data_IF_176562453301
#
_entry.id   IF_176562453301
#
_cell.length_a   1.000
_cell.length_b   1.000
_cell.length_c   1.000
_cell.angle_alpha   90.00
_cell.angle_beta   90.00
_cell.angle_gamma   90.00
#
_symmetry.space_group_name_H-M   'P 1'
#
loop_
_entity.id
_entity.type
_entity.pdbx_description
1 polymer ?
#
# COMPACT_ATOMS: atom_id res chain seq x y z
N UNK A 1 4.80 37.96 3.80
CA UNK A 1 5.00 38.75 2.70
C UNK A 1 4.53 39.77 2.64
N UNK A 2 3.00 39.15 2.02
CA UNK A 2 2.55 40.44 1.40
C UNK A 2 2.15 41.83 2.73
N UNK A 3 1.82 41.12 4.27
CA UNK A 3 1.68 42.10 5.30
C UNK A 3 3.42 43.31 5.20
N UNK A 4 4.23 42.71 4.90
CA UNK A 4 5.51 43.69 5.06
C UNK A 4 5.74 44.60 4.10
N UNK A 5 5.53 43.96 2.55
CA UNK A 5 5.17 45.23 1.12
C UNK A 5 4.15 46.14 1.49
N UNK A 6 2.69 46.08 2.27
CA UNK A 6 1.81 46.45 2.38
C UNK A 6 2.10 47.94 3.55
N UNK A 7 2.74 47.12 4.44
CA UNK A 7 3.18 48.17 5.64
C UNK A 7 4.31 49.14 4.67
N UNK A 8 5.44 48.52 4.21
CA UNK A 8 6.44 49.55 3.60
C UNK A 8 5.53 50.62 2.42
N UNK A 9 5.02 50.19 1.78
CA UNK A 9 4.48 51.33 0.80
C UNK A 9 3.65 52.27 1.64
N UNK A 10 2.32 51.77 2.86
CA UNK A 10 1.77 52.92 3.68
C UNK A 10 2.68 54.25 4.02
N UNK A 11 3.97 53.46 4.97
CA UNK A 11 5.40 53.90 5.47
C UNK A 11 5.87 55.23 4.14
N UNK A 12 6.24 54.74 3.12
CA UNK A 12 6.67 55.08 1.68
C UNK A 12 5.48 56.66 1.46
N UNK A 13 4.40 56.42 1.67
CA UNK A 13 3.55 57.27 1.14
C UNK A 13 3.35 58.32 2.35
N UNK A 14 3.47 57.85 3.46
CA UNK A 14 3.43 59.00 4.77
C UNK A 14 4.61 59.91 4.42
N UNK A 15 6.01 59.04 4.27
CA UNK A 15 7.02 59.54 4.23
C UNK A 15 7.06 60.61 2.90
N UNK A 16 6.80 60.59 1.85
CA UNK A 16 6.37 61.35 1.04
C UNK A 16 5.46 62.99 1.20
N UNK A 17 4.20 62.45 1.86
CA UNK A 17 3.30 63.58 2.52
C UNK A 17 4.20 64.39 3.59
N UNK A 18 4.96 63.98 4.27
CA UNK A 18 5.69 64.51 5.61
C UNK A 18 6.62 65.32 4.59
N UNK A 19 7.31 64.80 3.58
CA UNK A 19 8.39 65.09 2.55
C UNK A 19 8.12 66.91 1.78
N UNK A 20 6.59 66.67 1.34
CA UNK A 20 6.14 67.74 0.60
C UNK A 20 6.05 68.78 1.95
N UNK A 21 5.06 68.42 3.12
CA UNK A 21 4.58 69.03 3.78
C UNK A 21 5.48 69.94 4.65
N UNK A 22 7.26 69.54 4.58
CA UNK A 22 8.49 70.07 5.42
C UNK A 22 9.09 71.04 4.63
N UNK A 23 8.95 70.89 3.28
CA UNK A 23 9.66 71.50 2.15
C UNK A 23 8.61 73.20 1.84
N UNK A 24 7.90 73.43 3.04
CA UNK A 24 7.78 74.51 2.99
C UNK A 24 6.86 75.45 1.53
N UNK A 25 6.60 74.44 0.38
CA UNK A 25 6.31 74.73 -0.76
C UNK A 25 4.86 74.35 -0.70
N UNK A 26 4.03 73.81 -0.29
CA UNK A 26 2.67 73.46 0.01
C UNK A 26 1.99 75.12 -0.33
N UNK A 27 2.52 76.12 0.63
CA UNK A 27 1.85 77.14 0.88
C UNK A 27 1.75 78.25 -0.92
N UNK A 28 3.19 77.81 -1.49
CA UNK A 28 3.53 78.89 -2.61
C UNK A 28 2.42 77.75 -3.83
N UNK A 29 2.57 76.15 -3.69
CA UNK A 29 2.01 75.46 -4.77
C UNK A 29 0.64 75.44 -5.04
N UNK A 30 0.14 75.14 -3.61
CA UNK A 30 -1.34 75.35 -3.07
C UNK A 30 -2.27 76.46 -3.96
N UNK A 31 -1.28 77.66 -4.02
CA UNK A 31 -1.66 78.94 -4.71
C UNK A 31 -1.35 79.25 -5.83
N UNK A 32 -0.78 78.55 -6.87
CA UNK A 32 -0.63 78.30 -7.93
C UNK A 32 -1.51 77.55 -8.91
N UNK A 33 -1.43 76.34 -8.23
CA UNK A 33 -2.13 75.35 -9.62
C UNK A 33 -2.98 74.53 -8.89
N UNK A 34 -4.27 74.59 -9.07
CA UNK A 34 -5.36 73.82 -8.61
C UNK A 34 -5.05 72.12 -8.56
N UNK A 35 -4.36 71.98 -9.69
CA UNK A 35 -4.03 70.35 -10.11
C UNK A 35 -3.48 69.69 -8.70
N UNK A 36 -2.05 70.35 -7.92
CA UNK A 36 -1.46 69.74 -6.85
C UNK A 36 -1.98 69.50 -5.55
N UNK A 37 -3.32 70.10 -5.04
CA UNK A 37 -4.20 70.09 -4.57
C UNK A 37 -5.45 68.89 -4.29
N UNK A 38 -5.20 68.37 -5.76
CA UNK A 38 -6.16 67.28 -6.20
C UNK A 38 -5.42 66.03 -6.10
N UNK A 39 -4.38 66.27 -6.71
CA UNK A 39 -3.17 65.05 -6.48
C UNK A 39 -3.22 64.52 -5.53
N UNK A 40 -3.12 65.44 -4.17
CA UNK A 40 -2.55 65.55 -2.55
C UNK A 40 -3.73 64.74 -1.94
N UNK A 41 -4.87 64.84 -2.14
CA UNK A 41 -6.52 64.84 -1.69
C UNK A 41 -6.79 63.35 -2.29
N UNK A 42 -6.25 62.93 -3.69
CA UNK A 42 -6.11 61.66 -4.17
C UNK A 42 -5.13 60.70 -3.53
N UNK A 43 -3.60 61.26 -3.36
CA UNK A 43 -2.99 60.34 -2.15
C UNK A 43 -3.34 60.32 -1.39
N UNK A 44 -4.15 60.59 -0.37
CA UNK A 44 -4.30 60.45 1.15
C UNK A 44 -5.70 59.64 1.12
N UNK A 45 -6.29 59.89 0.37
CA UNK A 45 -7.70 58.71 -0.22
C UNK A 45 -7.29 57.48 -0.80
N UNK A 46 -5.98 57.03 -1.81
CA UNK A 46 -5.49 55.96 -1.81
C UNK A 46 -4.72 55.49 -0.46
N UNK A 47 -4.21 55.67 0.47
CA UNK A 47 -3.58 55.40 1.78
C UNK A 47 -4.52 55.23 3.22
N UNK A 48 -5.93 55.78 3.01
CA UNK A 48 -6.94 54.88 3.41
C UNK A 48 -7.06 54.05 3.46
N UNK A 49 -7.88 53.64 1.63
CA UNK A 49 -7.99 52.69 1.01
C UNK A 49 -7.41 51.52 1.40
N UNK A 50 -5.95 51.65 1.05
CA UNK A 50 -4.89 50.81 1.34
C UNK A 50 -4.74 50.34 2.97
N UNK A 51 -4.72 51.08 3.84
CA UNK A 51 -4.63 50.83 5.15
C UNK A 51 -5.84 50.33 5.51
N UNK A 52 -6.93 50.50 5.16
CA UNK A 52 -8.44 49.43 5.41
C UNK A 52 -8.39 48.11 4.91
N UNK A 53 -7.96 48.20 3.75
CA UNK A 53 -8.11 46.47 2.72
C UNK A 53 -7.00 45.70 3.59
N UNK A 54 -5.56 46.40 4.32
CA UNK A 54 -4.60 45.72 5.09
C UNK A 54 -4.99 45.20 6.41
N UNK A 55 -5.88 45.96 6.92
CA UNK A 55 -6.83 45.75 8.27
C UNK A 55 -7.84 44.55 7.63
N UNK A 56 -8.57 44.56 6.94
CA UNK A 56 -9.48 43.38 6.31
C UNK A 56 -8.99 42.55 6.34
N UNK A 57 -7.82 42.09 5.80
CA UNK A 57 -6.69 41.24 5.66
C UNK A 57 -5.86 40.23 6.85
N UNK A 58 -5.46 41.31 7.89
CA UNK A 58 -5.34 40.83 8.84
C UNK A 58 -6.31 39.88 9.84
N UNK A 59 -7.43 40.60 9.86
CA UNK A 59 -8.27 39.98 10.53
C UNK A 59 -8.99 39.03 10.06
N UNK A 60 -8.81 38.71 8.89
CA UNK A 60 -9.01 37.55 8.07
C UNK A 60 -8.13 35.91 7.63
N UNK A 61 -6.69 37.16 8.23
CA UNK A 61 -5.72 35.85 8.67
C UNK A 61 -6.23 35.21 10.20
N UNK A 62 -6.47 36.43 11.30
CA UNK A 62 -6.31 35.70 12.41
C UNK A 62 -7.42 35.26 12.48
N UNK A 63 -8.64 35.12 11.90
CA UNK A 63 -9.82 34.18 11.51
C UNK A 63 -9.25 32.50 11.15
N UNK A 64 -8.48 33.07 10.21
CA UNK A 64 -8.10 31.58 9.31
C UNK A 64 -7.67 31.00 10.39
N UNK A 65 -6.33 31.43 11.62
CA UNK A 65 -5.27 30.97 12.46
C UNK A 65 -6.54 30.20 13.54
N UNK A 66 -7.49 30.98 13.96
CA UNK A 66 -8.44 30.25 14.87
C UNK A 66 -9.29 29.01 14.32
N UNK A 67 -9.51 28.95 13.29
CA UNK A 67 -9.96 28.02 12.79
C UNK A 67 -9.44 26.87 12.61
N UNK A 68 -8.02 27.11 12.01
CA UNK A 68 -7.08 25.89 11.93
C UNK A 68 -6.95 25.46 13.55
N UNK A 69 -6.23 26.41 14.49
CA UNK A 69 -6.50 25.96 15.77
C UNK A 69 -7.70 25.15 16.20
N UNK A 70 -8.64 25.12 16.09
CA UNK A 70 -9.75 24.38 16.80
C UNK A 70 -10.15 23.49 15.71
N UNK A 71 -9.72 23.42 14.22
CA UNK A 71 -10.04 21.97 13.47
C UNK A 71 -9.18 21.28 13.75
N UNK A 72 -7.68 21.34 14.32
CA UNK A 72 -6.84 21.02 14.59
C UNK A 72 -6.98 20.20 16.05
N UNK A 73 -7.23 20.74 16.66
CA UNK A 73 -7.47 20.47 18.48
C UNK A 73 -8.93 19.11 18.41
N UNK A 74 -10.29 19.50 17.59
CA UNK A 74 -10.97 18.53 17.04
C UNK A 74 -10.25 17.53 16.17
N UNK A 75 -9.27 17.34 15.65
CA UNK A 75 -9.03 16.57 14.89
C UNK A 75 -7.86 15.60 15.66
N UNK A 76 -7.37 15.53 16.20
CA UNK A 76 -6.81 14.82 17.18
C UNK A 76 -7.60 14.48 17.97
N UNK A 77 -8.93 14.38 18.91
CA UNK A 77 -9.85 13.40 19.02
C UNK A 77 -10.51 12.52 18.13
N UNK A 78 -10.38 12.08 16.70
CA UNK A 78 -10.88 11.91 16.01
C UNK A 78 -9.72 10.59 15.70
N UNK A 79 -8.26 11.46 15.73
CA UNK A 79 -7.25 10.51 15.12
C UNK A 79 -7.27 9.49 16.30
N UNK A 80 -7.27 9.54 17.47
CA UNK A 80 -7.28 9.17 19.09
C UNK A 80 -8.27 7.83 18.75
N UNK A 81 -9.54 8.49 18.26
CA UNK A 81 -10.79 7.56 18.65
C UNK A 81 -10.45 6.20 16.74
N UNK A 82 -9.34 6.97 15.86
CA UNK A 82 -9.53 6.18 14.91
C UNK A 82 -8.09 4.95 15.10
N UNK A 83 -6.88 5.69 15.60
CA UNK A 83 -5.98 4.69 15.91
C UNK A 83 -6.60 3.78 17.59
N UNK A 84 -7.61 3.92 17.99
CA UNK A 84 -7.85 2.96 19.39
C UNK A 84 -9.39 2.27 18.40
N UNK A 85 -9.55 2.45 16.82
CA UNK A 85 -10.49 1.31 16.65
C UNK A 85 -9.51 -0.03 15.48
N UNK A 86 -8.40 1.16 14.86
CA UNK A 86 -7.49 0.51 13.92
C UNK A 86 -6.69 -1.04 14.85
N UNK A 87 -6.49 -0.41 15.97
CA UNK A 87 -6.20 -1.48 17.13
C UNK A 87 -6.93 -2.86 17.45
N UNK A 88 -8.17 -2.60 17.61
CA UNK A 88 -8.84 -3.29 16.95
C UNK A 88 -9.03 -4.20 16.01
N UNK A 89 -8.99 -3.39 14.81
CA UNK A 89 -9.10 -4.05 13.61
C UNK A 89 -8.03 -4.83 13.67
N UNK A 90 -6.67 -4.41 13.55
CA UNK A 90 -5.62 -5.08 13.81
C UNK A 90 -5.39 -6.45 14.03
N UNK A 91 -5.96 -6.65 15.54
CA UNK A 91 -5.80 -7.57 16.38
C UNK A 91 -6.99 -9.06 15.91
N UNK A 92 -8.10 -8.01 15.16
CA UNK A 92 -9.18 -9.22 15.02
C UNK A 92 -8.52 -9.70 13.27
N UNK A 93 -8.03 -8.75 12.81
CA UNK A 93 -7.61 -9.08 11.13
C UNK A 93 -6.08 -10.13 11.57
N UNK A 94 -5.70 -9.92 12.08
CA UNK A 94 -4.53 -11.36 12.78
C UNK A 94 -5.02 -12.12 13.41
N UNK A 95 -6.13 -12.67 14.07
CA UNK A 95 -6.73 -13.57 14.35
C UNK A 95 -7.54 -13.98 12.85
N UNK A 96 -8.06 -13.27 12.42
CA UNK A 96 -8.72 -14.31 11.09
C UNK A 96 -8.21 -14.42 10.38
N UNK A 97 -6.99 -13.79 9.70
CA UNK A 97 -5.73 -14.68 9.22
C UNK A 97 -4.47 -15.80 9.97
N UNK A 98 -4.32 -15.44 10.96
CA UNK A 98 -4.36 -16.99 11.81
C UNK A 98 -5.27 -18.37 11.31
N UNK A 99 -6.71 -17.82 11.49
CA UNK A 99 -7.74 -18.88 11.34
C UNK A 99 -7.88 -19.19 9.56
N UNK A 100 -7.50 -18.45 8.92
CA UNK A 100 -7.59 -18.98 7.36
C UNK A 100 -6.11 -19.46 7.02
N UNK A 101 -4.70 -19.42 7.82
CA UNK A 101 -3.43 -20.01 7.90
C UNK A 101 -3.68 -21.52 8.30
N UNK A 102 -4.50 -21.73 9.18
CA UNK A 102 -4.75 -22.92 9.67
C UNK A 102 -5.33 -23.64 8.74
N UNK A 103 -7.02 -23.16 8.46
CA UNK A 103 -7.53 -23.60 7.30
C UNK A 103 -6.76 -23.80 5.98
N UNK A 104 -5.89 -22.89 5.25
CA UNK A 104 -4.87 -23.65 4.05
C UNK A 104 -4.45 -24.70 4.59
N UNK A 105 -3.63 -24.51 5.46
CA UNK A 105 -2.83 -25.84 5.49
C UNK A 105 -3.82 -27.23 5.42
N UNK A 106 -5.12 -27.29 5.77
CA UNK A 106 -6.18 -28.37 5.11
C UNK A 106 -6.26 -28.42 3.53
N UNK A 107 -6.44 -27.00 3.43
CA UNK A 107 -6.72 -26.62 1.49
C UNK A 107 -5.58 -27.22 0.77
N UNK A 108 -4.14 -27.24 1.64
CA UNK A 108 -3.07 -27.39 0.88
C UNK A 108 -2.68 -29.19 0.69
N UNK A 109 -3.30 -30.31 1.67
CA UNK A 109 -3.02 -31.45 1.45
C UNK A 109 -4.67 -31.89 0.70
N UNK A 110 -5.07 -31.13 0.12
CA UNK A 110 -6.21 -31.41 -0.97
C UNK A 110 -5.61 -31.54 -2.14
N UNK A 111 -4.76 -30.21 -2.43
CA UNK A 111 -3.72 -30.10 -3.27
C UNK A 111 -2.76 -30.65 -3.60
N UNK A 112 -1.87 -31.28 -3.15
CA UNK A 112 -1.43 -32.54 -3.04
C UNK A 112 -1.96 -34.06 -3.40
N UNK A 113 -3.49 -33.92 -3.07
CA UNK A 113 -3.95 -35.58 -3.73
C UNK A 113 -3.73 -35.26 -5.43
N UNK A 114 -4.44 -34.54 -5.74
CA UNK A 114 -4.48 -33.95 -6.97
C UNK A 114 -3.54 -34.02 -7.59
N UNK A 115 -2.40 -33.61 -7.36
CA UNK A 115 -0.80 -33.79 -7.90
C UNK A 115 -0.33 -35.04 -7.64
N UNK A 116 -0.94 -35.85 -6.67
CA UNK A 116 -0.28 -37.65 -6.59
C UNK A 116 -0.65 -38.22 -7.80
N UNK A 117 -2.14 -37.62 -7.83
CA UNK A 117 -3.13 -38.58 -8.93
C UNK A 117 -2.44 -38.27 -10.48
N UNK A 118 -2.64 -37.06 -10.94
CA UNK A 118 -1.55 -36.86 -11.79
C UNK A 118 0.01 -37.30 -12.17
N UNK A 119 0.71 -37.51 -11.48
CA UNK A 119 2.17 -38.18 -11.31
C UNK A 119 1.94 -39.70 -11.31
N UNK A 120 0.28 -40.17 -10.85
CA UNK A 120 0.43 -41.73 -10.99
C UNK A 120 -0.25 -41.71 -12.60
N UNK A 121 -1.20 -40.84 -13.16
CA UNK A 121 -2.13 -40.85 -13.93
C UNK A 121 -1.31 -40.58 -15.80
N UNK A 122 -0.22 -39.62 -15.20
CA UNK A 122 0.70 -39.80 -16.39
C UNK A 122 1.61 -40.81 -17.06
N UNK A 123 2.32 -41.55 -16.29
CA UNK A 123 3.02 -42.68 -16.46
C UNK A 123 1.85 -44.16 -17.03
N UNK A 124 0.89 -44.30 -16.06
CA UNK A 124 -0.17 -44.92 -16.37
C UNK A 124 -0.70 -44.76 -18.12
N UNK A 125 -0.89 -43.43 -18.27
CA UNK A 125 -1.81 -43.10 -19.87
C UNK A 125 -0.43 -43.55 -20.50
N UNK A 126 0.70 -43.24 -20.05
CA UNK A 126 1.78 -43.82 -21.31
C UNK A 126 2.01 -45.27 -21.69
N UNK A 127 1.74 -46.19 -20.75
CA UNK A 127 1.82 -47.43 -20.61
C UNK A 127 0.43 -47.96 -21.74
N UNK A 128 -0.61 -47.10 -21.27
CA UNK A 128 -1.71 -47.52 -21.86
C UNK A 128 -1.70 -46.93 -23.58
N UNK A 129 -1.59 -46.34 -23.43
CA UNK A 129 -0.76 -45.74 -25.26
C UNK A 129 -0.11 -46.31 -26.41
N UNK A 130 1.07 -47.14 -25.37
CA UNK A 130 2.10 -47.83 -26.01
C UNK A 130 1.34 -49.61 -26.17
N UNK A 131 0.92 -50.12 -25.13
CA UNK A 131 -0.32 -51.15 -25.62
C UNK A 131 -1.05 -50.74 -26.61
N UNK A 132 -1.51 -49.56 -26.46
CA UNK A 132 -2.78 -49.07 -27.93
C UNK A 132 -2.06 -49.28 -29.41
N UNK A 133 -0.95 -49.08 -29.48
CA UNK A 133 0.10 -48.86 -30.50
C UNK A 133 1.28 -50.41 -30.96
N UNK A 134 1.67 -50.75 -29.35
CA UNK A 134 2.47 -52.52 -30.21
C UNK A 134 2.08 -53.12 -30.05
N UNK A 135 1.02 -53.41 -29.04
CA UNK A 135 0.15 -54.78 -28.87
C UNK A 135 -0.52 -55.68 -29.69
N UNK A 136 -1.31 -54.72 -30.92
CA UNK A 136 -1.89 -55.37 -31.81
C UNK A 136 -0.98 -54.94 -33.23
N UNK A 137 -0.24 -55.92 -33.56
CA UNK A 137 -0.33 -55.87 -34.97
C UNK A 137 -0.57 -57.55 -35.63
N UNK A 138 -1.35 -56.69 -35.92
CA UNK A 138 -2.46 -57.62 -37.29
C UNK A 138 -2.14 -58.05 -38.63
N UNK A 139 -0.57 -57.63 -38.99
CA UNK A 139 0.06 -57.90 -39.92
C UNK A 139 1.31 -58.89 -39.52
N UNK A 140 1.10 -60.09 -38.68
CA UNK A 140 2.32 -61.06 -38.99
C UNK A 140 2.08 -62.48 -40.17
N UNK A 141 3.09 -62.34 -40.71
CA UNK A 141 3.05 -63.25 -41.90
C UNK A 141 3.57 -64.85 -41.50
N UNK A 142 3.24 -65.55 -41.70
CA UNK A 142 2.96 -66.94 -41.19
C UNK A 142 4.67 -67.48 -40.28
N UNK A 143 4.93 -67.13 -39.29
CA UNK A 143 6.04 -68.28 -38.64
C UNK A 143 6.55 -67.49 -37.44
N UNK A 144 6.40 -66.31 -37.26
CA UNK A 144 7.17 -65.06 -36.31
C UNK A 144 5.62 -64.78 -35.63
N UNK A 145 6.71 -65.51 -34.28
CA UNK A 145 5.96 -65.38 -32.84
C UNK A 145 5.29 -63.79 -32.80
N UNK A 146 3.72 -63.93 -32.46
CA UNK A 146 2.79 -62.87 -32.54
C UNK A 146 3.15 -62.22 -30.96
N UNK A 147 3.90 -62.53 -29.84
CA UNK A 147 4.47 -62.14 -28.82
C UNK A 147 5.52 -62.19 -28.69
N UNK A 148 5.88 -60.66 -28.49
CA UNK A 148 7.33 -59.74 -28.77
C UNK A 148 7.66 -60.38 -27.22
N UNK A 149 9.11 -60.99 -27.07
CA UNK A 149 10.03 -61.22 -26.30
C UNK A 149 10.18 -60.36 -24.91
N UNK A 150 9.29 -59.62 -24.87
CA UNK A 150 9.34 -57.74 -24.36
C UNK A 150 8.77 -57.67 -23.39
N UNK A 151 7.38 -58.86 -23.36
CA UNK A 151 6.24 -58.22 -22.35
C UNK A 151 7.11 -58.16 -20.72
N UNK A 152 8.90 -58.79 -20.50
CA UNK A 152 9.32 -58.71 -19.38
C UNK A 152 9.94 -57.50 -18.93
N UNK A 153 9.80 -56.78 -20.03
CA UNK A 153 9.87 -54.31 -19.89
C UNK A 153 8.42 -54.47 -19.54
N UNK A 154 7.24 -54.86 -19.71
CA UNK A 154 5.82 -54.26 -19.36
C UNK A 154 5.77 -54.72 -17.86
N UNK A 155 6.69 -55.77 -17.07
CA UNK A 155 6.57 -56.15 -15.80
C UNK A 155 7.21 -55.45 -14.92
N UNK A 156 8.71 -54.97 -14.89
CA UNK A 156 9.85 -54.44 -15.07
C UNK A 156 9.28 -52.70 -14.52
N UNK A 157 8.66 -52.15 -15.54
CA UNK A 157 7.70 -50.76 -15.96
C UNK A 157 6.56 -50.50 -14.75
N UNK A 158 5.61 -51.46 -14.86
CA UNK A 158 4.58 -51.68 -13.35
C UNK A 158 5.64 -52.00 -12.35
N UNK A 159 6.51 -52.53 -12.09
CA UNK A 159 7.28 -52.50 -10.62
C UNK A 159 7.77 -51.40 -10.40
N UNK A 160 8.52 -50.67 -11.60
CA UNK A 160 9.29 -49.75 -11.03
C UNK A 160 7.94 -48.49 -10.85
N UNK A 161 6.95 -47.92 -11.14
CA UNK A 161 6.19 -47.12 -11.19
C UNK A 161 5.20 -47.25 -10.39
N UNK A 162 5.05 -48.76 -9.31
CA UNK A 162 4.81 -49.13 -8.20
C UNK A 162 6.07 -48.40 -7.06
N UNK A 163 6.81 -48.57 -7.25
CA UNK A 163 8.12 -48.27 -6.27
C UNK A 163 8.41 -47.05 -6.53
N UNK A 164 7.96 -46.37 -7.41
CA UNK A 164 7.83 -44.86 -7.20
C UNK A 164 6.79 -43.78 -6.82
N UNK A 165 5.58 -44.68 -7.08
CA UNK A 165 4.63 -43.99 -5.68
C UNK A 165 4.48 -44.42 -4.59
N UNK A 166 5.27 -45.49 -4.43
CA UNK A 166 5.26 -45.74 -2.20
C UNK A 166 6.34 -45.18 -2.06
N UNK A 167 7.36 -44.45 -3.23
CA UNK A 167 8.98 -43.93 -2.82
C UNK A 167 8.08 -42.03 -2.68
N UNK A 168 7.44 -42.09 -3.48
CA UNK A 168 6.57 -40.64 -3.30
C UNK A 168 5.97 -40.33 -2.19
N UNK A 169 5.12 -41.05 -1.86
CA UNK A 169 4.14 -41.44 -0.41
C UNK A 169 5.21 -41.46 0.46
N UNK A 170 6.29 -42.03 0.49
CA UNK A 170 6.95 -42.16 1.83
C UNK A 170 7.68 -41.03 1.91
N UNK A 171 8.41 -40.28 0.35
CA UNK A 171 9.05 -38.96 0.48
C UNK A 171 8.05 -37.90 1.32
N UNK A 172 7.11 -37.68 0.30
CA UNK A 172 5.86 -37.12 1.44
C UNK A 172 5.68 -37.00 2.53
N UNK A 173 5.52 -38.22 3.30
CA UNK A 173 4.81 -38.46 4.67
C UNK A 173 5.97 -38.17 5.65
N UNK A 174 7.55 -38.63 5.35
CA UNK A 174 8.44 -37.98 5.70
C UNK A 174 9.17 -36.74 5.88
N UNK A 175 9.17 -35.84 5.22
CA UNK A 175 9.29 -34.48 5.06
C UNK A 175 8.20 -33.70 5.72
N UNK A 176 6.38 -34.07 5.72
CA UNK A 176 5.92 -33.70 6.70
C UNK A 176 6.06 -33.80 7.63
N UNK A 177 6.42 -34.92 8.32
CA UNK A 177 6.51 -35.35 9.83
C UNK A 177 7.45 -34.42 10.25
N UNK A 178 8.84 -34.26 9.69
CA UNK A 178 9.69 -33.35 10.43
C UNK A 178 9.39 -32.61 10.53
N UNK A 179 8.56 -31.57 9.53
CA UNK A 179 8.53 -30.07 9.66
C UNK A 179 7.05 -29.21 10.07
N UNK A 180 6.12 -30.76 10.32
CA UNK A 180 5.04 -30.48 12.04
C UNK A 180 5.50 -30.04 12.88
N UNK A 181 7.11 -31.17 13.25
CA UNK A 181 7.32 -31.42 14.80
C UNK A 181 7.79 -30.33 14.85
N UNK A 182 9.02 -29.47 14.12
CA UNK A 182 9.96 -28.25 13.93
C UNK A 182 8.45 -26.96 14.00
N UNK A 183 7.20 -27.34 13.20
CA UNK A 183 6.96 -25.72 13.42
C UNK A 183 5.67 -25.64 15.36
N UNK A 184 5.53 -27.12 15.50
CA UNK A 184 5.07 -27.15 16.60
C UNK A 184 5.69 -26.79 17.90
N UNK A 185 7.35 -27.01 18.07
CA UNK A 185 8.12 -26.54 18.80
C UNK A 185 8.39 -25.02 18.71
N UNK A 186 8.27 -24.18 17.50
CA UNK A 186 8.23 -22.74 17.24
C UNK A 186 6.84 -22.16 17.52
N UNK A 187 5.55 -22.61 17.62
CA UNK A 187 4.28 -22.48 17.92
C UNK A 187 4.29 -22.42 19.47
N UNK A 188 4.71 -23.48 20.25
CA UNK A 188 4.62 -23.90 21.86
C UNK A 188 5.92 -23.37 22.60
N UNK A 189 7.22 -22.57 21.54
CA UNK A 189 7.40 -21.90 22.33
C UNK A 189 6.93 -20.65 22.55
N UNK A 190 6.70 -20.32 24.17
CA UNK A 190 6.39 -19.31 24.94
C UNK A 190 6.76 -17.75 24.44
N UNK A 191 5.82 -17.15 22.95
CA UNK A 191 6.03 -15.90 22.41
C UNK A 191 5.83 -14.97 23.56
N UNK A 192 7.71 -14.55 23.73
CA UNK A 192 7.61 -13.73 24.49
C UNK A 192 6.97 -12.14 24.05
N UNK A 193 5.79 -12.26 25.03
CA UNK A 193 5.01 -10.39 24.44
C UNK A 193 6.41 -9.69 24.35
N UNK A 194 7.24 -9.03 24.01
CA UNK A 194 8.03 -8.32 23.73
C UNK A 194 7.28 -6.59 24.01
N UNK A 195 6.59 -6.46 25.15
CA UNK A 195 5.64 -5.03 25.41
C UNK A 195 6.51 -4.05 24.44
N UNK A 196 5.78 -3.99 23.53
CA UNK A 196 5.92 -2.63 22.58
C UNK A 196 5.49 -1.29 23.96
N UNK A 197 6.48 -0.76 24.84
CA UNK A 197 6.86 0.04 25.30
C UNK A 197 6.77 1.58 23.91
N UNK A 198 5.56 2.01 24.75
CA UNK A 198 5.27 3.08 23.61
C UNK A 198 6.49 4.67 24.27
N UNK A 199 6.81 4.85 23.31
CA UNK A 199 7.76 6.94 23.52
C UNK A 199 6.74 7.10 22.90
#
# INVERSE_FOLDING_TARGET
MAKRQLAKFSNEIDIITTEFESLGGVEYIYKSEPRAIEVAKVGTKMKRRVDDIMIEYEDKIDECQMMICNTSLAMQTVWNHIARQDSKTNTKMSKANAAVAVQTKVESAQMRTIALLTMIYLPLSSVAAIFSMDMFNWEAVEGQSIVSKHIWLFAVLAVGLTLLTIAAWFLGTRREKAMADKSDNYFNSPQRHDTFEYV
#
